data_IF_642575478031
#
_entry.id   IF_642575478031
#
_cell.length_a   1.000
_cell.length_b   1.000
_cell.length_c   1.000
_cell.angle_alpha   90.00
_cell.angle_beta   90.00
_cell.angle_gamma   90.00
#
_symmetry.space_group_name_H-M   'P 1'
#
loop_
_entity.id
_entity.type
_entity.pdbx_description
1 polymer ?
#
# COMPACT_ATOMS: atom_id res chain seq x y z
N UNK A 1 -5.09 -3.37 -18.82
CA UNK A 1 -4.57 -4.59 -19.30
C UNK A 1 -4.44 -5.68 -18.06
N UNK A 2 -5.27 -6.55 -17.75
CA UNK A 2 -4.64 -7.34 -16.17
C UNK A 2 -3.89 -8.39 -16.91
N UNK A 3 -2.46 -7.89 -16.30
CA UNK A 3 -1.44 -9.35 -16.05
C UNK A 3 -1.90 -10.42 -14.93
N UNK A 4 -2.53 -11.20 -15.57
CA UNK A 4 -2.19 -12.62 -15.01
C UNK A 4 -1.05 -13.15 -14.86
N UNK A 5 -0.89 -13.31 -13.98
CA UNK A 5 0.19 -14.27 -13.19
C UNK A 5 -0.22 -15.10 -13.46
N UNK A 6 0.47 -16.24 -14.09
CA UNK A 6 0.21 -17.61 -14.34
C UNK A 6 -0.07 -18.85 -13.22
N UNK A 7 -1.37 -18.89 -12.68
CA UNK A 7 -1.91 -19.63 -11.87
C UNK A 7 -1.62 -21.11 -11.78
N UNK A 8 -0.79 -21.82 -10.60
CA UNK A 8 -0.48 -22.90 -10.46
C UNK A 8 -1.22 -23.48 -9.50
N UNK A 9 -2.87 -23.82 -9.49
CA UNK A 9 -3.12 -24.24 -8.60
C UNK A 9 -3.40 -25.67 -7.48
N UNK A 10 -2.71 -25.58 -6.08
CA UNK A 10 -2.68 -26.80 -5.45
C UNK A 10 -3.72 -26.46 -4.37
N UNK A 11 -4.33 -27.52 -4.59
CA UNK A 11 -5.72 -27.91 -3.57
C UNK A 11 -5.34 -28.44 -2.26
N UNK A 12 -5.56 -27.80 -1.18
CA UNK A 12 -5.52 -28.20 -0.05
C UNK A 12 -6.64 -27.87 0.77
N UNK A 13 -7.17 -29.30 1.69
CA UNK A 13 -8.72 -29.26 2.12
C UNK A 13 -8.48 -29.05 3.40
N UNK A 14 -9.07 -28.05 4.28
CA UNK A 14 -8.90 -28.26 5.78
C UNK A 14 -10.66 -27.63 6.46
N UNK A 15 -10.80 -28.49 7.63
CA UNK A 15 -12.37 -28.11 8.00
C UNK A 15 -12.37 -27.49 9.09
N UNK A 16 -13.31 -26.64 9.24
CA UNK A 16 -13.99 -26.04 10.81
C UNK A 16 -13.20 -26.15 12.35
N UNK A 17 -13.58 -24.75 12.95
CA UNK A 17 -14.78 -25.03 13.96
C UNK A 17 -15.16 -23.62 14.60
N UNK A 18 -16.38 -23.56 15.32
CA UNK A 18 -17.32 -22.68 15.53
C UNK A 18 -16.60 -22.30 17.09
N UNK A 19 -16.30 -21.28 17.27
CA UNK A 19 -16.92 -21.10 18.92
C UNK A 19 -17.72 -19.48 18.96
N UNK A 20 -18.82 -20.06 19.97
CA UNK A 20 -19.63 -18.59 20.43
C UNK A 20 -19.42 -18.23 21.74
N UNK A 21 -19.83 -16.66 21.79
CA UNK A 21 -19.57 -16.51 23.55
C UNK A 21 -18.92 -15.08 23.55
N UNK A 22 -19.22 -14.32 24.67
CA UNK A 22 -20.13 -13.79 24.99
C UNK A 22 -20.20 -11.91 25.70
N UNK A 23 -21.26 -11.40 25.16
CA UNK A 23 -21.37 -9.86 25.45
C UNK A 23 -21.42 -9.36 26.98
N UNK A 24 -21.06 -8.54 27.06
CA UNK A 24 -21.62 -7.18 28.56
C UNK A 24 -20.76 -7.49 29.42
N UNK A 25 -20.10 -6.43 29.69
CA UNK A 25 -20.06 -5.31 30.72
C UNK A 25 -19.05 -4.24 30.33
N UNK A 26 -19.18 -3.17 30.46
CA UNK A 26 -19.26 -2.38 31.72
C UNK A 26 -20.13 -0.94 31.29
N UNK A 27 -21.00 -0.33 31.97
CA UNK A 27 -21.78 0.62 32.46
C UNK A 27 -20.88 1.94 33.66
N UNK A 28 -20.94 2.94 33.23
CA UNK A 28 -20.60 4.29 34.36
C UNK A 28 -19.26 5.35 34.45
N UNK A 29 -19.08 5.86 33.80
CA UNK A 29 -18.14 6.59 34.02
C UNK A 29 -18.61 7.95 34.18
N UNK A 30 -17.57 9.00 34.92
CA UNK A 30 -17.99 10.19 35.20
C UNK A 30 -17.77 10.82 34.53
N UNK A 31 -18.29 12.01 34.12
CA UNK A 31 -18.15 13.31 33.12
C UNK A 31 -16.64 13.55 33.77
N UNK A 32 -15.87 13.94 32.79
CA UNK A 32 -14.23 14.54 33.00
C UNK A 32 -14.54 16.05 33.16
N UNK A 33 -13.93 17.06 33.69
CA UNK A 33 -13.71 18.47 33.72
C UNK A 33 -13.30 18.96 32.13
N UNK A 34 -14.00 19.92 31.87
CA UNK A 34 -13.70 20.89 30.63
C UNK A 34 -12.36 21.47 30.74
N UNK A 35 -10.98 21.38 29.49
CA UNK A 35 -9.54 22.01 29.54
C UNK A 35 -10.05 23.38 28.82
N UNK A 36 -9.22 23.98 29.84
CA UNK A 36 -8.89 25.86 29.82
C UNK A 36 -7.75 25.98 28.34
N UNK A 37 -8.54 26.89 27.59
CA UNK A 37 -7.94 27.14 26.11
C UNK A 37 -6.88 28.26 26.62
N UNK A 38 -5.47 27.80 26.78
CA UNK A 38 -4.11 28.23 26.50
C UNK A 38 -3.56 28.62 25.12
N UNK A 39 -3.74 30.35 24.41
CA UNK A 39 -3.00 30.47 23.20
C UNK A 39 -1.93 30.54 23.09
N UNK A 40 -1.25 29.28 22.32
CA UNK A 40 0.21 29.62 22.05
C UNK A 40 0.53 29.88 20.63
N UNK A 41 1.39 30.79 20.61
CA UNK A 41 1.79 31.33 19.59
C UNK A 41 2.84 30.33 18.68
N UNK A 42 2.03 29.79 17.35
CA UNK A 42 3.36 28.67 16.79
C UNK A 42 4.13 29.37 15.69
N UNK A 43 5.03 29.24 15.91
CA UNK A 43 6.00 29.08 14.91
C UNK A 43 6.23 27.86 13.94
N UNK A 44 6.05 28.56 12.24
CA UNK A 44 5.99 27.89 11.76
C UNK A 44 6.67 26.44 11.59
N UNK A 45 6.25 25.10 11.49
CA UNK A 45 7.54 24.11 11.75
C UNK A 45 8.06 23.24 10.29
N UNK A 46 9.00 23.03 10.24
CA UNK A 46 9.93 22.65 9.01
C UNK A 46 8.87 21.31 8.97
N UNK A 47 9.07 21.36 7.62
CA UNK A 47 8.98 20.32 7.04
C UNK A 47 9.64 18.95 6.63
N UNK A 48 10.08 18.07 7.26
CA UNK A 48 10.72 16.92 7.41
C UNK A 48 9.72 15.87 8.06
N UNK A 49 9.18 15.43 6.90
CA UNK A 49 8.35 13.81 6.60
C UNK A 49 9.55 13.09 5.90
N UNK A 50 9.86 12.10 6.78
CA UNK A 50 11.33 11.48 5.80
C UNK A 50 10.51 10.75 4.69
N UNK A 51 11.25 11.08 3.43
CA UNK A 51 10.93 10.61 2.09
C UNK A 51 10.96 9.16 2.56
N UNK A 52 10.28 8.03 1.37
CA UNK A 52 10.23 6.79 1.87
C UNK A 52 10.57 6.54 -0.02
N UNK A 53 11.32 5.13 0.01
CA UNK A 53 11.88 4.94 -1.17
C UNK A 53 10.93 3.43 -0.79
N UNK A 54 10.43 2.97 -2.00
CA UNK A 54 9.52 2.06 -2.10
C UNK A 54 10.21 0.96 -2.87
N UNK A 55 9.87 -0.43 -2.83
CA UNK A 55 10.37 -1.24 -3.99
C UNK A 55 9.17 -2.47 -3.79
N UNK A 56 8.86 -3.24 -5.18
CA UNK A 56 7.65 -4.62 -4.83
C UNK A 56 8.37 -5.40 -4.82
N UNK A 57 8.13 -6.56 -4.26
CA UNK A 57 8.63 -8.10 -4.83
C UNK A 57 6.87 -8.57 -4.52
N UNK A 58 6.97 -9.22 -5.63
CA UNK A 58 5.51 -9.87 -6.15
C UNK A 58 6.12 -11.81 -5.90
N UNK A 59 7.04 -11.96 -5.45
CA UNK A 59 7.54 -13.49 -5.51
C UNK A 59 8.82 -13.60 -4.49
N UNK A 60 8.50 -14.52 -3.29
CA UNK A 60 9.27 -14.82 -2.11
C UNK A 60 10.63 -15.45 -2.68
N UNK A 61 10.69 -16.16 -3.34
CA UNK A 61 11.89 -16.79 -4.27
C UNK A 61 13.47 -15.92 -4.44
N UNK A 62 14.23 -16.73 -4.14
CA UNK A 62 15.29 -16.38 -4.55
C UNK A 62 15.66 -14.86 -3.03
N UNK A 63 15.46 -15.05 -1.82
CA UNK A 63 15.38 -14.40 -0.50
C UNK A 63 16.80 -14.15 -0.41
N UNK A 64 17.40 -14.79 -0.32
CA UNK A 64 19.28 -14.34 -0.19
C UNK A 64 19.52 -13.47 -1.28
N UNK A 65 19.50 -13.87 -2.46
CA UNK A 65 19.46 -12.56 -3.50
C UNK A 65 18.57 -11.24 -3.06
N UNK A 66 17.56 -11.18 -2.69
CA UNK A 66 16.81 -10.23 -2.22
C UNK A 66 17.04 -9.62 -1.16
N UNK A 67 17.26 -10.07 -0.02
CA UNK A 67 17.82 -9.22 0.92
C UNK A 67 19.48 -9.00 0.94
N UNK A 68 20.21 -9.32 -0.09
CA UNK A 68 21.79 -8.97 -0.46
C UNK A 68 21.55 -7.71 -1.36
N UNK A 69 20.70 -7.66 -2.23
CA UNK A 69 20.41 -6.33 -3.10
C UNK A 69 19.76 -5.27 -2.04
N UNK A 70 18.75 -5.62 -1.41
CA UNK A 70 18.23 -4.72 -0.61
C UNK A 70 19.23 -4.31 0.54
N UNK A 71 20.04 -5.05 1.23
CA UNK A 71 21.06 -4.34 2.00
C UNK A 71 22.05 -3.60 1.50
N UNK A 72 22.07 -3.60 0.49
CA UNK A 72 23.81 -2.98 -0.42
C UNK A 72 23.22 -1.44 -0.66
N UNK A 73 21.90 -1.14 -0.67
CA UNK A 73 21.07 0.07 -0.73
C UNK A 73 21.62 0.99 0.16
N UNK A 74 22.03 2.43 -0.36
CA UNK A 74 22.81 3.80 -0.10
C UNK A 74 21.61 4.36 0.93
N UNK A 75 20.29 3.83 1.04
CA UNK A 75 19.19 4.07 2.07
C UNK A 75 18.65 2.97 2.40
N UNK A 76 18.15 2.80 3.84
CA UNK A 76 17.06 2.11 4.19
C UNK A 76 15.23 1.95 3.38
N UNK A 77 15.30 1.15 2.55
CA UNK A 77 13.83 0.88 1.89
C UNK A 77 12.85 1.07 2.38
N UNK A 78 11.45 0.55 1.83
CA UNK A 78 10.38 -0.13 2.30
C UNK A 78 10.65 -0.92 1.15
N UNK A 79 10.22 -2.57 1.00
CA UNK A 79 9.76 -3.51 0.63
C UNK A 79 8.14 -3.76 1.13
N UNK A 80 7.46 -3.12 -0.38
CA UNK A 80 6.31 -4.02 -0.70
C UNK A 80 6.04 -5.37 -0.63
N UNK A 81 5.86 -6.70 -0.20
CA UNK A 81 5.38 -7.83 -0.43
C UNK A 81 3.91 -7.72 -0.63
N UNK A 82 3.80 -8.81 -2.04
CA UNK A 82 2.72 -9.52 -2.58
C UNK A 82 2.26 -10.17 -1.88
N UNK A 83 0.96 -10.51 -1.35
CA UNK A 83 0.91 -11.62 -0.95
C UNK A 83 0.14 -12.31 -1.80
N UNK A 84 0.32 -13.43 -2.39
CA UNK A 84 -0.36 -13.97 -3.36
C UNK A 84 -1.76 -14.47 -3.06
N UNK A 85 -2.87 -14.41 -3.91
CA UNK A 85 -3.97 -15.36 -3.56
C UNK A 85 -3.61 -16.87 -3.66
N UNK A 86 -4.67 -17.34 -2.35
CA UNK A 86 -5.06 -18.46 -2.10
C UNK A 86 -3.45 -19.29 -1.36
N UNK A 87 -2.72 -18.05 -0.79
CA UNK A 87 -1.20 -18.82 0.15
C UNK A 87 -1.35 -18.46 1.50
N UNK A 88 -1.07 -19.37 2.53
CA UNK A 88 -1.68 -18.72 3.92
C UNK A 88 -0.24 -17.55 4.13
N UNK A 89 -0.76 -17.00 5.57
CA UNK A 89 0.27 -16.13 5.71
C UNK A 89 1.61 -16.95 6.06
N UNK A 90 1.29 -18.00 6.78
CA UNK A 90 2.64 -18.76 6.97
C UNK A 90 3.97 -18.87 6.07
N UNK A 91 3.69 -19.09 4.99
CA UNK A 91 4.43 -19.30 3.88
C UNK A 91 5.64 -18.22 3.55
N UNK A 92 4.95 -16.85 4.46
CA UNK A 92 5.70 -15.43 4.37
C UNK A 92 6.59 -15.28 5.25
N UNK A 93 6.33 -15.90 6.36
CA UNK A 93 6.70 -15.65 7.46
C UNK A 93 8.56 -15.23 7.33
N UNK A 94 8.85 -16.63 6.68
CA UNK A 94 10.66 -16.28 6.77
C UNK A 94 11.33 -15.22 5.34
N UNK A 95 10.39 -14.80 4.66
CA UNK A 95 10.71 -14.09 4.13
C UNK A 95 10.90 -12.62 4.60
N UNK A 96 9.35 -12.32 5.29
CA UNK A 96 9.07 -10.83 6.01
C UNK A 96 9.98 -10.64 6.84
N UNK A 97 10.45 -11.74 8.02
CA UNK A 97 11.27 -11.75 9.03
C UNK A 97 12.70 -11.12 8.24
N UNK A 98 13.31 -11.52 7.13
CA UNK A 98 14.76 -11.33 6.63
C UNK A 98 14.65 -10.31 6.07
N UNK A 99 13.21 -10.25 5.31
CA UNK A 99 13.49 -8.73 5.07
C UNK A 99 13.55 -7.62 5.56
N UNK A 100 12.67 -7.93 6.62
CA UNK A 100 12.48 -6.75 8.10
C UNK A 100 13.80 -6.48 8.42
N UNK A 101 15.22 -7.25 8.60
CA UNK A 101 16.21 -6.75 9.12
C UNK A 101 17.05 -5.92 8.14
N UNK A 102 16.82 -5.92 7.01
CA UNK A 102 17.27 -5.09 5.73
C UNK A 102 16.56 -3.85 5.38
N UNK A 103 15.04 -3.53 5.42
CA UNK A 103 13.94 -3.07 4.71
C UNK A 103 12.81 -2.74 5.80
N UNK A 104 12.33 -1.55 5.78
CA UNK A 104 11.12 -1.49 6.49
C UNK A 104 10.06 -2.97 5.28
N UNK A 105 8.66 -3.27 5.72
CA UNK A 105 8.02 -4.30 5.50
C UNK A 105 6.49 -3.20 5.53
N UNK A 106 5.97 -3.33 4.16
CA UNK A 106 4.83 -2.85 3.58
C UNK A 106 4.04 -4.38 3.49
N UNK A 107 2.86 -4.98 3.79
CA UNK A 107 2.48 -6.33 3.21
C UNK A 107 0.64 -5.62 2.40
N UNK A 108 0.87 -6.18 1.38
CA UNK A 108 -0.44 -6.12 0.64
C UNK A 108 -1.28 -7.52 0.64
N UNK A 109 -2.00 -7.39 1.64
CA UNK A 109 -3.30 -8.29 1.85
C UNK A 109 -3.58 -8.91 0.77
N UNK A 110 -4.07 -8.55 -0.39
CA UNK A 110 -4.36 -8.82 -1.05
C UNK A 110 -4.40 -8.12 -2.78
N UNK A 111 -3.39 -8.57 -4.16
CA UNK A 111 -3.89 -7.86 -5.00
C UNK A 111 -5.34 -7.92 -5.49
N UNK A 112 -5.05 -6.22 -6.57
CA UNK A 112 -6.23 -6.10 -7.60
C UNK A 112 -7.10 -6.72 -7.91
N UNK A 113 -6.23 -7.55 -8.71
CA UNK A 113 -6.38 -8.27 -9.78
C UNK A 113 -7.14 -9.73 -8.63
N UNK A 114 -7.21 -10.28 -7.81
CA UNK A 114 -7.58 -11.34 -7.37
C UNK A 114 -8.59 -10.63 -6.29
N UNK A 115 -9.40 -9.55 -5.95
CA UNK A 115 -10.21 -9.16 -5.15
C UNK A 115 -11.39 -9.86 -5.64
N UNK A 116 -11.89 -9.47 -6.67
CA UNK A 116 -13.27 -10.27 -7.33
C UNK A 116 -13.52 -12.01 -6.49
N UNK A 117 -12.37 -12.72 -6.50
CA UNK A 117 -12.30 -13.95 -5.90
C UNK A 117 -12.17 -14.29 -4.75
N UNK A 118 -12.34 -13.00 -3.68
CA UNK A 118 -12.55 -13.38 -2.75
C UNK A 118 -13.84 -12.85 -1.88
N UNK A 119 -14.83 -13.54 -1.22
CA UNK A 119 -15.82 -13.15 -0.63
C UNK A 119 -15.17 -11.34 0.46
N UNK A 120 -16.31 -11.29 0.89
CA UNK A 120 -15.64 -9.95 1.74
C UNK A 120 -15.14 -10.59 3.75
N UNK A 121 -16.02 -12.03 3.63
CA UNK A 121 -15.61 -12.92 5.03
C UNK A 121 -14.20 -13.81 4.59
N UNK A 122 -14.35 -13.96 3.44
CA UNK A 122 -12.79 -14.75 2.75
C UNK A 122 -11.83 -13.74 3.10
N UNK A 123 -11.78 -12.34 2.49
CA UNK A 123 -10.55 -11.18 2.56
C UNK A 123 -10.62 -10.59 3.70
N UNK A 124 -11.71 -11.04 5.27
CA UNK A 124 -11.30 -10.11 6.30
C UNK A 124 -10.93 -11.54 6.96
N UNK A 125 -11.01 -13.00 6.89
CA UNK A 125 -10.20 -13.70 7.37
C UNK A 125 -8.63 -13.83 7.20
N UNK A 126 -8.61 -13.40 6.12
CA UNK A 126 -7.20 -13.60 5.43
C UNK A 126 -6.17 -12.21 6.16
N UNK A 127 -7.31 -11.25 6.20
CA UNK A 127 -6.08 -10.12 6.77
C UNK A 127 -6.29 -10.24 8.34
N UNK A 128 -6.98 -10.68 8.92
CA UNK A 128 -6.62 -11.21 10.32
C UNK A 128 -5.77 -12.87 10.48
N UNK A 129 -5.60 -13.32 9.72
CA UNK A 129 -4.57 -14.47 9.82
C UNK A 129 -3.07 -13.92 9.47
N UNK A 130 -2.95 -12.94 8.27
CA UNK A 130 -1.88 -12.12 8.44
C UNK A 130 -1.48 -11.91 9.16
N UNK A 131 -2.56 -10.40 9.54
CA UNK A 131 -1.82 -9.44 10.79
C UNK A 131 -1.58 -10.42 11.95
N UNK A 132 -2.23 -11.61 12.11
CA UNK A 132 -1.56 -12.81 13.84
C UNK A 132 -0.57 -12.92 13.40
N UNK A 133 -0.07 -13.82 12.05
CA UNK A 133 1.18 -14.54 11.47
C UNK A 133 2.32 -13.31 11.61
N UNK A 134 2.27 -11.90 11.15
CA UNK A 134 3.17 -11.38 10.62
C UNK A 134 3.17 -10.11 11.11
N UNK A 135 2.32 -9.67 12.28
CA UNK A 135 2.37 -8.34 12.93
C UNK A 135 3.22 -7.83 13.71
N UNK A 136 4.15 -8.77 13.86
CA UNK A 136 5.38 -8.12 14.54
C UNK A 136 6.74 -8.07 13.40
N UNK A 137 6.72 -7.84 12.12
CA UNK A 137 7.42 -7.76 11.26
C UNK A 137 6.71 -7.22 10.06
N UNK A 138 5.50 -6.55 10.05
CA UNK A 138 4.91 -6.08 8.61
C UNK A 138 4.87 -4.93 9.95
N UNK A 139 5.43 -3.47 8.67
CA UNK A 139 5.32 -2.22 9.40
C UNK A 139 4.07 -1.59 8.91
N UNK A 140 3.78 -1.37 7.69
CA UNK A 140 2.59 -1.13 7.20
C UNK A 140 1.69 -2.14 6.58
N UNK A 141 0.23 -1.61 6.17
CA UNK A 141 -0.78 -2.80 5.91
C UNK A 141 -1.57 -2.09 5.08
N UNK A 142 -1.60 -2.38 3.67
CA UNK A 142 -2.12 -2.50 2.53
C UNK A 142 -3.55 -2.51 2.95
N UNK A 143 -4.55 -2.12 3.18
CA UNK A 143 -5.49 -3.00 3.44
C UNK A 143 -6.59 -3.04 2.09
N UNK A 144 -5.62 -2.19 1.14
CA UNK A 144 -6.55 -2.29 -0.53
C UNK A 144 -5.45 -1.84 -1.08
N UNK A 145 -5.46 -2.87 -2.54
CA UNK A 145 -4.92 -2.00 -3.45
C UNK A 145 -5.78 -1.61 -4.71
N UNK A 146 -5.45 -0.84 -5.57
CA UNK A 146 -6.16 -0.22 -6.41
C UNK A 146 -8.12 -0.19 -6.39
N UNK A 147 -8.32 0.48 -5.23
CA UNK A 147 -9.91 -0.18 -4.96
C UNK A 147 -10.94 0.57 -5.82
N UNK A 148 -10.57 1.39 -6.56
CA UNK A 148 -11.57 2.05 -7.59
C UNK A 148 -11.52 1.24 -9.01
N UNK A 149 -10.63 0.44 -8.88
CA UNK A 149 -10.45 -0.40 -10.51
C UNK A 149 -12.12 -1.28 -10.74
N UNK A 150 -12.40 -1.33 -11.77
CA UNK A 150 -13.53 -1.74 -12.73
C UNK A 150 -13.62 -2.92 -12.43
N UNK A 151 -12.66 -3.79 -12.16
CA UNK A 151 -12.45 -5.38 -12.26
C UNK A 151 -12.91 -6.33 -10.86
N UNK A 152 -13.02 -5.21 -9.65
CA UNK A 152 -13.16 -5.76 -8.33
C UNK A 152 -14.28 -6.15 -8.24
N UNK A 153 -15.02 -7.11 -9.12
CA UNK A 153 -16.96 -7.51 -8.46
C UNK A 153 -17.35 -5.93 -8.24
N UNK A 154 -18.11 -6.78 -7.21
CA UNK A 154 -19.41 -5.89 -6.70
C UNK A 154 -18.64 -4.68 -5.93
N UNK A 155 -18.89 -3.28 -6.48
CA UNK A 155 -18.33 -2.26 -5.46
C UNK A 155 -18.69 -2.11 -3.65
N UNK A 156 -19.90 -2.73 -3.82
CA UNK A 156 -20.68 -2.82 -2.12
C UNK A 156 -19.41 -3.77 -1.65
N UNK A 157 -18.59 -4.74 -2.10
CA UNK A 157 -17.88 -5.36 -1.26
C UNK A 157 -16.69 -5.26 -1.58
N UNK A 158 -16.37 -4.12 -2.47
CA UNK A 158 -14.62 -3.75 -2.25
C UNK A 158 -14.59 -2.72 -1.28
N UNK A 159 -16.02 -2.13 -0.94
CA UNK A 159 -16.06 -1.13 0.01
C UNK A 159 -16.13 -2.11 1.48
N UNK A 160 -16.44 -3.17 1.33
CA UNK A 160 -16.68 -3.79 2.76
C UNK A 160 -15.31 -3.98 3.14
N UNK A 161 -14.68 -5.11 2.08
CA UNK A 161 -13.35 -5.38 2.01
C UNK A 161 -12.18 -4.32 2.81
N UNK A 162 -12.26 -3.04 2.28
CA UNK A 162 -11.27 -2.27 2.60
C UNK A 162 -11.73 -1.57 4.42
N UNK A 163 -12.89 -1.27 4.33
CA UNK A 163 -13.23 -0.98 5.52
C UNK A 163 -13.43 -1.99 6.71
N UNK A 164 -13.22 -3.31 6.52
CA UNK A 164 -13.45 -4.28 7.50
C UNK A 164 -11.75 -4.38 7.68
N UNK A 165 -11.37 -4.56 6.46
CA UNK A 165 -9.44 -4.62 6.67
C UNK A 165 -8.68 -3.52 7.51
N UNK A 166 -9.13 -2.09 7.44
CA UNK A 166 -9.18 -0.93 8.04
C UNK A 166 -9.09 -1.45 9.36
N UNK A 167 -10.23 -2.11 9.97
CA UNK A 167 -10.91 -1.65 11.20
C UNK A 167 -9.97 -2.66 11.90
N UNK A 168 -9.70 -3.81 11.40
CA UNK A 168 -8.74 -4.87 11.72
C UNK A 168 -7.38 -4.55 12.12
N UNK A 169 -6.90 -3.45 11.53
CA UNK A 169 -5.67 -3.11 11.29
C UNK A 169 -5.87 -2.00 12.58
N UNK A 170 -5.98 -1.06 12.17
CA UNK A 170 -6.60 0.20 13.59
C UNK A 170 -6.98 -0.22 14.78
N UNK A 171 -7.85 -1.24 14.59
CA UNK A 171 -8.50 -2.47 15.79
C UNK A 171 -7.13 -3.15 16.76
N UNK A 172 -6.13 -2.90 16.38
CA UNK A 172 -4.69 -3.62 16.58
C UNK A 172 -3.51 -2.53 16.65
N UNK A 173 -4.14 -1.06 16.66
CA UNK A 173 -2.97 -0.16 16.45
C UNK A 173 -2.26 -0.13 15.71
N UNK A 174 -2.38 -0.75 14.47
CA UNK A 174 -1.38 -0.88 13.27
C UNK A 174 -1.88 0.36 12.24
N UNK A 175 -0.79 0.27 11.37
CA UNK A 175 -0.43 1.43 10.24
C UNK A 175 -0.99 0.65 9.19
N UNK A 176 -2.24 1.53 8.81
CA UNK A 176 -2.70 1.39 7.52
C UNK A 176 -2.68 2.41 5.93
N UNK A 177 -2.43 1.51 4.84
CA UNK A 177 -2.15 2.43 4.12
C UNK A 177 -3.47 1.71 3.02
N UNK A 178 -3.92 2.13 1.70
CA UNK A 178 -4.43 2.13 1.09
C UNK A 178 -4.10 2.81 -0.34
N UNK A 179 -4.24 2.22 -1.32
CA UNK A 179 -3.81 2.14 -2.59
C UNK A 179 -5.17 2.67 -3.65
N UNK A 180 -4.61 3.54 -4.44
CA UNK A 180 -5.97 4.16 -5.25
C UNK A 180 -5.11 3.80 -7.17
N UNK A 181 -6.01 3.78 -7.47
CA UNK A 181 -5.77 3.36 -9.04
C UNK A 181 -6.04 4.85 -9.90
N UNK A 182 -4.79 5.62 -10.57
CA UNK A 182 -5.04 7.12 -11.18
C UNK A 182 -5.54 6.26 -12.57
N UNK A 183 -6.42 6.67 -13.02
CA UNK A 183 -7.14 6.59 -14.26
C UNK A 183 -8.08 7.27 -14.86
N UNK A 184 -7.17 8.87 -14.77
CA UNK A 184 -7.54 10.05 -15.47
C UNK A 184 -7.69 10.14 -17.14
N UNK A 185 -9.05 9.65 -17.50
CA UNK A 185 -8.97 9.82 -18.93
C UNK A 185 -9.13 8.35 -19.86
N UNK A 186 -8.87 7.25 -18.23
CA UNK A 186 -8.99 6.03 -18.88
C UNK A 186 -9.84 5.40 -18.48
N UNK A 187 -11.14 5.16 -18.10
CA UNK A 187 -11.59 4.99 -17.27
C UNK A 187 -12.82 4.07 -18.10
N UNK A 188 -13.40 3.20 -18.39
CA UNK A 188 -14.51 2.81 -19.13
C UNK A 188 -16.11 3.40 -18.11
N UNK A 189 -16.34 3.46 -16.82
CA UNK A 189 -17.51 4.06 -15.88
C UNK A 189 -16.48 5.54 -14.98
N UNK A 190 -16.99 6.41 -15.19
CA UNK A 190 -16.91 7.43 -14.51
C UNK A 190 -17.04 7.54 -12.76
N UNK A 191 -18.19 6.59 -12.77
CA UNK A 191 -17.96 6.92 -11.20
C UNK A 191 -16.58 5.93 -10.35
N UNK A 192 -15.91 5.40 -11.39
CA UNK A 192 -14.50 4.87 -10.83
C UNK A 192 -13.26 5.62 -11.35
N UNK A 193 -13.41 6.89 -11.77
CA UNK A 193 -12.09 7.81 -11.73
C UNK A 193 -11.72 7.99 -9.96
N UNK A 194 -10.58 7.98 -9.97
CA UNK A 194 -9.82 7.74 -8.92
C UNK A 194 -10.98 8.92 -7.21
N UNK A 195 -10.53 10.15 -7.89
CA UNK A 195 -11.37 11.10 -7.24
C UNK A 195 -12.89 11.13 -7.06
N UNK A 196 -13.63 10.65 -7.96
CA UNK A 196 -14.66 10.70 -7.88
C UNK A 196 -14.94 9.23 -7.00
N UNK A 197 -14.51 7.96 -6.93
CA UNK A 197 -14.16 6.92 -6.39
C UNK A 197 -14.43 6.98 -5.32
N UNK A 198 -12.98 7.84 -4.57
CA UNK A 198 -12.72 8.33 -3.07
C UNK A 198 -13.24 9.01 -2.74
N UNK A 199 -13.88 10.02 -3.25
CA UNK A 199 -15.09 10.55 -2.87
C UNK A 199 -16.38 9.75 -1.96
N UNK A 200 -17.28 9.41 -3.05
CA UNK A 200 -18.05 8.50 -3.10
C UNK A 200 -18.13 7.38 -1.65
N UNK A 201 -17.06 6.81 -1.48
CA UNK A 201 -16.75 5.69 -1.23
C UNK A 201 -16.14 5.15 0.13
N UNK A 202 -15.19 6.78 0.00
CA UNK A 202 -14.06 5.78 1.47
C UNK A 202 -14.71 6.64 2.35
N UNK A 203 -14.95 6.44 3.55
CA UNK A 203 -15.75 6.61 4.75
C UNK A 203 -15.21 8.05 5.44
N UNK A 204 -15.64 8.79 6.02
CA UNK A 204 -14.95 10.24 6.57
C UNK A 204 -14.06 9.27 7.93
N UNK A 205 -14.26 8.45 8.52
CA UNK A 205 -13.54 7.91 9.31
C UNK A 205 -12.06 7.21 8.81
N UNK A 206 -12.27 6.82 7.37
CA UNK A 206 -10.74 6.38 7.05
C UNK A 206 -10.52 7.50 5.96
N UNK A 207 -10.81 8.38 5.65
CA UNK A 207 -10.26 9.88 5.39
C UNK A 207 -9.56 10.30 6.03
N UNK A 208 -9.44 10.57 7.28
CA UNK A 208 -8.60 11.27 8.18
C UNK A 208 -8.08 10.09 9.49
N UNK A 209 -8.14 8.52 9.49
CA UNK A 209 -7.46 7.62 9.91
C UNK A 209 -6.42 7.10 9.17
N UNK A 210 -6.46 6.35 8.24
CA UNK A 210 -5.50 6.34 6.97
C UNK A 210 -4.34 6.60 7.55
N UNK A 211 -3.19 5.93 7.83
CA UNK A 211 -1.72 6.41 8.03
C UNK A 211 -1.29 7.48 6.48
N UNK A 212 -1.59 6.01 5.47
CA UNK A 212 -1.14 6.17 4.11
C UNK A 212 -2.15 6.05 3.24
N UNK A 213 -1.91 6.87 1.94
CA UNK A 213 -2.36 7.05 0.80
C UNK A 213 -1.88 7.43 -0.31
N UNK A 214 -1.33 5.90 -0.99
CA UNK A 214 -1.07 5.91 -2.41
C UNK A 214 -1.37 5.79 -3.51
N UNK A 215 -1.08 5.72 -4.55
CA UNK A 215 -1.53 6.20 -6.00
C UNK A 215 -0.92 5.14 -6.46
N UNK A 216 -1.22 4.36 -7.06
CA UNK A 216 -0.93 2.88 -8.40
C UNK A 216 -0.97 4.37 -9.66
N UNK A 217 -0.09 4.13 -10.24
CA UNK A 217 0.48 4.89 -11.91
C UNK A 217 1.14 3.74 -12.32
N UNK A 218 0.59 3.83 -14.30
CA UNK A 218 1.78 3.32 -14.92
C UNK A 218 1.19 4.40 -16.64
N UNK A 219 2.52 4.79 -17.25
CA UNK A 219 2.32 5.71 -18.06
C UNK A 219 1.36 4.60 -19.64
N UNK A 220 2.07 3.83 -19.50
CA UNK A 220 0.75 2.55 -20.69
C UNK A 220 -0.40 2.58 -20.36
N UNK A 221 -0.83 2.34 -18.98
CA UNK A 221 -2.28 2.53 -18.93
C UNK A 221 -3.16 3.41 -19.41
N UNK A 222 -3.07 4.65 -19.53
CA UNK A 222 -3.80 5.83 -19.95
C UNK A 222 -3.66 6.39 -21.19
N UNK A 223 -3.47 5.54 -22.53
CA UNK A 223 -2.70 6.33 -23.21
C UNK A 223 -1.27 7.28 -23.65
N UNK A 224 -0.46 7.20 -22.50
CA UNK A 224 1.00 7.86 -22.00
C UNK A 224 0.46 9.24 -21.63
N UNK A 225 -0.20 9.47 -21.09
CA UNK A 225 -0.84 10.59 -20.26
C UNK A 225 0.59 10.80 -19.34
N UNK A 226 1.11 11.89 -18.81
CA UNK A 226 1.72 11.78 -17.65
C UNK A 226 0.76 12.98 -16.49
N UNK A 227 0.60 13.11 -15.77
CA UNK A 227 -0.29 13.88 -14.74
C UNK A 227 0.61 15.27 -14.13
N UNK A 228 -0.76 16.01 -14.25
CA UNK A 228 0.02 17.46 -13.80
C UNK A 228 0.24 16.57 -11.52
N UNK A 229 1.20 15.56 -11.85
CA UNK A 229 1.67 15.27 -10.30
C UNK A 229 1.50 16.62 -9.20
N UNK A 230 1.84 17.83 -9.22
CA UNK A 230 1.65 18.63 -8.36
C UNK A 230 -0.07 18.58 -7.74
N UNK A 231 -1.07 18.97 -8.73
CA UNK A 231 -2.10 19.22 -8.63
C UNK A 231 -2.63 18.06 -8.50
N UNK A 232 -2.43 16.96 -8.82
CA UNK A 232 -2.74 15.53 -8.14
C UNK A 232 -2.79 15.09 -6.75
N UNK A 233 -1.12 15.64 -6.11
CA UNK A 233 -1.19 14.90 -4.59
C UNK A 233 -1.61 16.59 -3.82
N UNK A 234 -1.67 17.63 -4.46
CA UNK A 234 -2.33 18.56 -3.55
C UNK A 234 -3.63 18.04 -3.72
N UNK A 235 -4.59 17.72 -4.64
CA UNK A 235 -5.78 17.48 -4.03
C UNK A 235 -6.10 15.64 -3.16
N UNK A 236 -5.09 14.61 -3.68
CA UNK A 236 -5.41 13.76 -2.65
C UNK A 236 -5.29 14.28 -1.26
N UNK A 237 -4.07 15.38 -0.98
CA UNK A 237 -3.22 15.47 0.43
C UNK A 237 -4.88 16.18 1.09
N UNK A 238 -5.60 17.65 0.33
CA UNK A 238 -6.70 17.58 1.27
C UNK A 238 -7.63 16.79 1.28
N UNK A 239 -7.98 15.60 0.44
CA UNK A 239 -8.71 14.71 0.87
C UNK A 239 -8.75 13.57 1.86
N UNK A 240 -7.55 13.47 2.05
CA UNK A 240 -7.05 12.75 3.44
C UNK A 240 -5.77 13.92 4.00
N UNK A 241 -6.61 14.49 5.00
CA UNK A 241 -5.37 15.38 5.78
C UNK A 241 -4.19 15.14 6.26
N UNK A 242 -4.45 13.67 7.16
CA UNK A 242 -3.91 13.41 8.41
C UNK A 242 -3.00 11.96 7.67
N UNK A 243 -2.82 11.96 6.68
CA UNK A 243 -1.96 10.42 5.65
C UNK A 243 -1.15 11.14 5.44
N UNK A 244 0.03 10.37 5.19
CA UNK A 244 1.00 10.54 4.22
C UNK A 244 0.41 10.24 2.74
N UNK A 245 1.16 10.75 1.78
CA UNK A 245 0.76 10.43 0.07
C UNK A 245 1.96 10.48 -0.65
N UNK A 246 1.63 9.48 -1.31
CA UNK A 246 2.52 9.22 -2.42
C UNK A 246 2.74 7.83 -3.30
N UNK A 247 3.49 7.49 -4.28
CA UNK A 247 3.10 6.16 -5.36
C UNK A 247 2.88 4.89 -4.43
N UNK A 248 1.97 4.26 -4.39
CA UNK A 248 1.74 2.76 -4.28
C UNK A 248 2.27 1.82 -5.58
N UNK A 249 2.54 2.38 -6.35
CA UNK A 249 2.56 1.45 -7.66
C UNK A 249 3.31 2.68 -8.75
N UNK A 250 4.64 2.37 -8.95
CA UNK A 250 5.20 2.53 -10.70
C UNK A 250 5.90 1.70 -11.05
N UNK A 251 5.70 2.38 -12.41
CA UNK A 251 7.08 1.01 -13.42
C UNK A 251 6.50 1.00 -14.59
N UNK A 252 7.02 0.35 -15.26
CA UNK A 252 6.85 0.18 -16.59
C UNK A 252 7.96 -1.34 -17.40
N UNK A 253 7.09 -1.84 -18.49
CA UNK A 253 7.37 -3.07 -19.17
C UNK A 253 7.86 -2.15 -20.33
N UNK A 254 8.08 -1.31 -20.34
CA UNK A 254 9.31 -0.53 -22.07
C UNK A 254 10.64 -0.74 -21.27
N UNK A 255 11.34 -0.41 -22.54
CA UNK A 255 12.58 -0.47 -22.69
C UNK A 255 13.68 0.09 -21.75
N UNK A 256 12.96 2.02 -21.65
CA UNK A 256 13.55 2.84 -20.77
C UNK A 256 13.40 3.39 -19.87
N UNK A 257 13.68 1.58 -18.98
CA UNK A 257 12.86 1.35 -17.33
C UNK A 257 14.06 2.29 -16.75
N UNK A 258 15.36 2.68 -16.43
CA UNK A 258 16.08 3.72 -15.64
C UNK A 258 16.11 5.50 -16.09
N UNK A 259 14.94 5.69 -17.00
CA UNK A 259 14.63 7.29 -17.09
C UNK A 259 13.53 7.09 -16.93
N UNK A 260 12.74 6.21 -16.69
CA UNK A 260 11.42 6.11 -15.95
C UNK A 260 11.45 6.13 -14.60
N UNK A 261 12.14 5.41 -13.68
CA UNK A 261 12.76 5.47 -12.24
C UNK A 261 13.18 6.59 -11.42
N UNK A 262 14.09 7.15 -12.86
CA UNK A 262 14.57 8.31 -12.14
C UNK A 262 13.24 9.39 -12.43
N UNK A 263 12.66 9.68 -13.31
CA UNK A 263 12.03 10.70 -13.45
C UNK A 263 10.78 10.60 -11.83
N UNK A 264 10.28 9.49 -11.88
CA UNK A 264 9.10 8.92 -10.92
C UNK A 264 9.82 9.58 -9.12
N UNK A 265 11.45 9.06 -9.12
CA UNK A 265 11.75 8.95 -7.39
C UNK A 265 11.94 9.80 -7.20
N UNK A 266 12.52 11.07 -8.26
CA UNK A 266 12.76 12.33 -7.76
C UNK A 266 11.86 13.73 -8.07
N UNK A 267 10.34 13.25 -7.98
CA UNK A 267 9.66 13.80 -7.81
C UNK A 267 9.14 14.66 -6.67
N UNK A 268 9.17 16.24 -6.77
CA UNK A 268 8.76 16.80 -5.10
C UNK A 268 7.95 17.39 -5.39
N UNK A 269 6.64 16.78 -4.98
CA UNK A 269 4.86 17.79 -5.55
C UNK A 269 5.44 18.02 -3.80
N UNK A 270 4.78 19.69 -3.90
CA UNK A 270 5.15 20.86 -3.25
C UNK A 270 3.66 20.54 -2.15
N UNK A 271 3.98 19.30 -1.43
CA UNK A 271 2.66 18.95 -0.55
C UNK A 271 3.53 18.42 0.69
N UNK A 272 3.16 18.78 2.02
CA UNK A 272 3.95 19.02 3.29
C UNK A 272 4.14 17.08 3.41
N UNK A 273 3.03 16.75 3.37
CA UNK A 273 3.12 14.61 3.52
C UNK A 273 3.14 14.20 2.64
N UNK A 274 4.09 14.90 1.72
CA UNK A 274 4.32 13.40 0.35
C UNK A 274 5.05 12.78 0.73
N UNK A 275 5.55 11.80 0.66
CA UNK A 275 6.72 10.85 0.72
C UNK A 275 7.16 9.92 -0.18
N UNK A 276 6.92 10.28 -1.30
CA UNK A 276 7.22 9.43 -2.48
C UNK A 276 6.56 8.24 -2.56
N UNK A 277 6.91 7.54 -1.60
CA UNK A 277 6.30 5.62 -1.68
C UNK A 277 6.77 5.25 -3.02
N UNK A 278 6.52 5.65 -4.04
CA UNK A 278 7.66 4.93 -5.12
C UNK A 278 7.60 3.69 -5.67
N UNK A 279 6.92 2.84 -4.80
CA UNK A 279 7.33 1.61 -5.31
C UNK A 279 6.85 0.90 -6.33
N UNK A 280 8.42 0.53 -6.95
CA UNK A 280 8.47 0.28 -8.25
C UNK A 280 8.49 -1.39 -8.41
N UNK A 281 7.14 -1.53 -8.98
CA UNK A 281 6.19 -2.60 -9.27
C UNK A 281 6.91 -4.19 -9.36
N UNK A 282 8.12 -3.75 -10.37
CA UNK A 282 8.96 -5.01 -10.61
C UNK A 282 10.37 -5.08 -9.95
N UNK A 283 10.28 -4.65 -8.52
CA UNK A 283 11.07 -4.01 -7.55
C UNK A 283 12.25 -5.90 -8.14
N UNK A 284 11.44 -6.94 -7.94
CA UNK A 284 12.18 -8.17 -8.07
C UNK A 284 12.79 -8.86 -9.46
N UNK A 285 12.01 -7.87 -10.20
CA UNK A 285 12.94 -8.83 -11.71
C UNK A 285 13.89 -7.63 -11.83
N UNK A 286 13.71 -6.45 -11.74
CA UNK A 286 14.60 -5.44 -12.20
C UNK A 286 15.79 -5.22 -11.71
N UNK A 287 15.56 -5.33 -9.94
CA UNK A 287 16.46 -4.75 -8.84
C UNK A 287 16.90 -6.09 -7.75
N UNK A 288 17.15 -7.15 -8.17
CA UNK A 288 17.06 -8.56 -7.99
C UNK A 288 17.88 -9.19 -8.99
N UNK A 289 19.18 -9.73 -8.76
CA UNK A 289 20.01 -9.49 -7.86
C UNK A 289 20.16 -8.04 -8.07
N UNK A 290 21.78 -7.43 -7.10
CA UNK A 290 22.03 -6.33 -7.45
C UNK A 290 23.03 -5.88 -8.28
N UNK A 291 23.11 -7.56 -9.02
CA UNK A 291 23.92 -7.00 -10.63
C UNK A 291 22.65 -6.25 -11.84
N UNK A 292 21.28 -6.54 -11.52
CA UNK A 292 20.74 -6.15 -12.35
C UNK A 292 21.11 -4.52 -12.95
N UNK A 293 20.99 -3.71 -13.84
CA UNK A 293 21.37 -2.58 -14.44
C UNK A 293 20.38 -1.79 -14.00
N UNK A 294 18.95 -2.08 -13.73
CA UNK A 294 18.80 -0.99 -12.78
C UNK A 294 18.62 -0.74 -11.39
N UNK A 295 19.76 -1.67 -10.32
CA UNK A 295 19.80 -1.70 -9.11
C UNK A 295 20.69 -0.80 -8.74
N UNK A 296 21.78 -0.41 -9.80
CA UNK A 296 22.63 0.85 -9.64
C UNK A 296 22.13 2.29 -9.86
N UNK A 297 20.96 2.44 -11.00
CA UNK A 297 19.90 3.53 -10.93
C UNK A 297 19.45 3.80 -10.13
N UNK A 298 18.69 3.16 -8.99
CA UNK A 298 18.04 3.01 -7.90
C UNK A 298 18.66 3.60 -7.17
N UNK A 299 19.79 3.08 -6.83
CA UNK A 299 21.18 3.31 -5.55
C UNK A 299 21.29 4.84 -5.77
N UNK A 300 21.72 5.21 -7.02
CA UNK A 300 22.11 6.39 -7.54
C UNK A 300 20.85 7.61 -7.23
N UNK A 301 19.66 7.27 -7.09
CA UNK A 301 18.31 7.90 -7.10
C UNK A 301 18.66 8.29 -5.48
N UNK A 302 18.85 7.44 -4.50
CA UNK A 302 18.42 7.18 -2.94
C UNK A 302 19.95 8.19 -2.39
N UNK A 303 20.91 7.93 -3.20
CA UNK A 303 22.14 8.34 -2.86
C UNK A 303 21.79 10.38 -3.09
N UNK A 304 21.56 10.76 -4.17
CA UNK A 304 21.55 12.52 -4.40
C UNK A 304 19.82 12.42 -4.17
N UNK A 305 19.18 11.94 -3.71
CA UNK A 305 18.00 12.55 -2.67
C UNK A 305 18.09 12.89 -1.02
#
# INVERSE_FOLDING_TARGET
MYKLKSVTIILGVMLGMVLHGEANAWRSRTPAPAPTTTTTTTTAVSYANQQMYGITIDDISGLTATTAALSQLSKKPTTRIVFDEWQPASGYRNAAVAINKVSYVMGEILDSSAMDQYTVQQYLNRTSEYMAALGDVVNIWEIGNEINGEWLGKNADVVAKMTGAYDLAKGQGKTAALTLYYNQDCWSNPANEMFTWANANIPARMKTGLDYVLVSYYEEDCNGLVPDWNAVFTKLSAMFPNSKVGFGETGTTTTNKAAYLTRYYTLKPPVKNYIGGYFWWYGKEDLVPSTQPLWSTFNNVLSGS
#
